data_IF_195028159403
#
_entry.id   IF_195028159403
#
_cell.length_a   1.000
_cell.length_b   1.000
_cell.length_c   1.000
_cell.angle_alpha   90.00
_cell.angle_beta   90.00
_cell.angle_gamma   90.00
#
_symmetry.space_group_name_H-M   'P 1'
#
loop_
_entity.id
_entity.type
_entity.pdbx_description
1 polymer ?
#
# COMPACT_ATOMS: atom_id res chain seq x y z
N UNK A 1 -8.65 -24.74 1.76
CA UNK A 1 -7.11 -23.94 0.51
C UNK A 1 -6.41 -23.65 1.84
N UNK A 2 -5.15 -23.73 1.67
CA UNK A 2 -3.90 -23.02 2.00
C UNK A 2 -3.30 -22.11 1.11
N UNK A 3 -4.13 -20.45 1.60
CA UNK A 3 -3.22 -19.67 0.64
C UNK A 3 -2.44 -19.78 0.82
N UNK A 4 -0.67 -20.45 -0.03
CA UNK A 4 0.61 -20.15 0.74
C UNK A 4 0.60 -18.73 0.54
N UNK A 5 1.19 -18.17 1.53
CA UNK A 5 1.51 -16.51 1.56
C UNK A 5 2.96 -16.27 1.10
N UNK A 6 3.26 -16.26 -0.19
CA UNK A 6 4.11 -16.54 -0.78
C UNK A 6 4.83 -15.25 -0.78
N UNK A 7 5.81 -14.67 0.33
CA UNK A 7 6.70 -13.46 -0.07
C UNK A 7 7.70 -13.47 -1.17
N UNK A 8 7.80 -12.62 -1.98
CA UNK A 8 8.40 -11.71 -2.83
C UNK A 8 9.34 -11.04 -2.58
N UNK A 9 10.68 -11.11 -2.36
CA UNK A 9 11.88 -10.23 -2.19
C UNK A 9 12.12 -9.24 -3.15
N UNK A 10 11.54 -8.28 -3.42
CA UNK A 10 11.95 -7.20 -4.75
C UNK A 10 13.03 -6.50 -4.56
N UNK A 11 14.24 -6.49 -5.14
CA UNK A 11 15.06 -4.95 -4.53
C UNK A 11 14.79 -4.37 -5.29
N UNK A 12 14.18 -2.96 -5.03
CA UNK A 12 14.46 -1.49 -5.81
C UNK A 12 14.67 -0.29 -5.43
N UNK A 13 15.40 0.27 -6.72
CA UNK A 13 15.91 0.95 -6.22
C UNK A 13 15.05 2.87 -6.28
N UNK A 14 15.61 3.11 -5.00
CA UNK A 14 14.75 4.51 -4.83
C UNK A 14 15.21 5.72 -5.91
N UNK A 15 14.17 6.55 -6.54
CA UNK A 15 14.65 7.53 -7.46
C UNK A 15 15.22 8.65 -6.80
N UNK A 16 15.67 9.81 -7.26
CA UNK A 16 16.07 10.61 -6.80
C UNK A 16 14.94 11.34 -6.01
N UNK A 17 13.79 11.38 -6.58
CA UNK A 17 12.94 12.04 -5.87
C UNK A 17 11.74 11.42 -4.63
N UNK A 18 12.43 10.20 -3.91
CA UNK A 18 12.27 9.12 -3.48
C UNK A 18 11.20 7.96 -3.32
N UNK A 19 11.21 8.40 -4.97
CA UNK A 19 9.99 7.34 -5.66
C UNK A 19 10.38 5.84 -5.31
N UNK A 20 9.91 5.00 -5.06
CA UNK A 20 10.15 3.60 -5.31
C UNK A 20 9.24 3.15 -6.63
N UNK A 21 9.63 2.24 -7.39
CA UNK A 21 8.85 1.52 -8.76
C UNK A 21 8.65 0.10 -8.59
N UNK A 22 7.65 -0.22 -8.29
CA UNK A 22 7.27 -1.81 -7.83
C UNK A 22 7.31 -2.37 -9.06
N UNK A 23 7.43 -3.57 -9.47
CA UNK A 23 7.43 -4.50 -10.54
C UNK A 23 6.37 -4.61 -10.75
N UNK A 24 6.24 -4.95 -12.16
CA UNK A 24 4.74 -5.31 -13.13
C UNK A 24 3.97 -6.44 -12.22
N UNK A 25 4.71 -7.45 -11.87
CA UNK A 25 4.39 -8.35 -11.47
C UNK A 25 3.36 -7.94 -9.77
N UNK A 26 3.70 -6.63 -9.03
CA UNK A 26 3.50 -6.74 -8.18
C UNK A 26 1.72 -6.01 -8.39
N UNK A 27 1.98 -5.10 -9.52
CA UNK A 27 1.04 -4.04 -9.91
C UNK A 27 -0.25 -4.61 -10.37
N UNK A 28 0.31 -5.77 -11.22
CA UNK A 28 -1.19 -6.88 -11.15
C UNK A 28 -1.97 -7.11 -10.67
N UNK A 29 -1.42 -6.80 -9.39
CA UNK A 29 -2.40 -7.57 -7.98
C UNK A 29 -3.29 -6.89 -7.30
N UNK A 30 -2.79 -4.92 -8.07
CA UNK A 30 -3.46 -3.97 -7.06
C UNK A 30 -3.87 -2.85 -8.36
N UNK A 31 -5.47 -2.62 -7.82
CA UNK A 31 -6.01 -1.66 -8.49
C UNK A 31 -4.91 -0.53 -9.36
N UNK A 32 -5.24 0.22 -10.39
CA UNK A 32 -4.03 1.20 -10.91
C UNK A 32 -5.13 2.22 -10.03
N UNK A 33 -4.01 3.16 -9.43
CA UNK A 33 -4.66 4.56 -8.12
C UNK A 33 -4.80 3.76 -6.69
N UNK A 34 -4.77 2.39 -6.62
CA UNK A 34 -4.64 1.93 -4.84
C UNK A 34 -3.78 2.88 -3.96
N UNK A 35 -4.53 3.31 -3.07
CA UNK A 35 -3.53 3.70 -2.24
C UNK A 35 -3.30 3.03 -1.31
N UNK A 36 -2.15 3.23 -0.61
CA UNK A 36 -1.15 2.01 0.41
C UNK A 36 -0.96 2.90 1.98
N UNK A 37 -1.00 2.58 2.48
CA UNK A 37 -0.27 3.16 3.82
C UNK A 37 1.16 2.36 3.63
N UNK A 38 2.00 3.39 4.29
CA UNK A 38 3.67 3.08 4.09
C UNK A 38 3.80 2.59 5.69
N UNK A 39 4.27 1.67 6.12
CA UNK A 39 4.80 1.45 7.73
C UNK A 39 6.40 0.62 7.04
N UNK A 40 7.11 1.66 8.21
CA UNK A 40 8.24 1.17 8.17
C UNK A 40 8.81 0.19 9.17
N UNK A 41 9.52 -0.76 9.32
CA UNK A 41 9.61 -1.69 10.52
C UNK A 41 10.46 -2.44 10.21
N UNK A 42 11.28 -1.82 11.07
CA UNK A 42 13.15 -1.85 11.23
C UNK A 42 13.61 -1.60 10.34
N UNK A 43 14.24 -2.05 9.36
CA UNK A 43 14.89 -1.81 8.03
C UNK A 43 14.01 -2.30 6.80
N UNK A 44 12.81 -2.20 6.49
CA UNK A 44 12.15 -3.09 5.81
C UNK A 44 10.44 -1.99 5.61
N UNK A 45 10.10 -1.78 4.66
CA UNK A 45 8.73 -1.09 4.51
C UNK A 45 7.75 -2.26 3.47
N UNK A 46 6.85 -2.04 4.73
CA UNK A 46 5.92 -2.36 4.46
C UNK A 46 4.58 -1.83 4.11
N UNK A 47 3.78 -1.66 2.77
CA UNK A 47 2.85 -1.69 2.31
C UNK A 47 1.89 -2.03 2.31
N UNK A 48 0.44 -1.50 2.95
CA UNK A 48 -0.30 -2.16 3.09
C UNK A 48 -1.65 -1.35 1.99
N UNK A 49 -2.65 -2.17 1.07
CA UNK A 49 -3.33 -1.56 0.50
C UNK A 49 -4.53 -1.04 1.74
N UNK A 50 -4.98 0.28 1.09
CA UNK A 50 -5.61 0.97 1.74
C UNK A 50 -7.40 0.92 1.62
N UNK A 51 -8.35 -0.05 1.99
CA UNK A 51 -9.28 -0.78 1.31
C UNK A 51 -10.15 0.60 2.13
N UNK A 52 -10.35 1.39 2.76
CA UNK A 52 -10.96 2.27 4.05
C UNK A 52 -10.31 3.59 4.04
N UNK A 53 -11.09 4.74 3.64
CA UNK A 53 -10.57 5.52 4.30
C UNK A 53 -11.47 6.12 4.72
N UNK A 54 -11.11 6.59 6.41
CA UNK A 54 -11.77 7.37 7.15
C UNK A 54 -11.60 8.70 7.42
N UNK A 55 -12.71 9.04 7.10
CA UNK A 55 -12.45 10.72 7.45
C UNK A 55 -13.44 11.37 8.41
N UNK A 56 -12.81 11.85 9.05
CA UNK A 56 -13.29 12.95 10.30
C UNK A 56 -13.88 14.32 9.71
N UNK A 57 -14.89 14.71 9.41
CA UNK A 57 -15.22 16.16 8.86
C UNK A 57 -15.18 16.66 10.49
N UNK A 58 -14.82 18.13 9.82
CA UNK A 58 -14.96 19.68 11.13
C UNK A 58 -16.01 19.09 12.33
N UNK A 59 -17.27 18.98 11.61
CA UNK A 59 -18.52 18.59 12.52
C UNK A 59 -18.25 17.42 13.45
N UNK A 60 -17.30 16.29 13.54
CA UNK A 60 -17.30 15.45 14.18
C UNK A 60 -17.54 14.13 13.54
N UNK A 61 -18.46 14.28 12.73
CA UNK A 61 -18.66 13.36 11.69
C UNK A 61 -17.49 12.38 10.72
N UNK A 62 -17.65 11.14 11.22
CA UNK A 62 -16.78 10.28 10.89
C UNK A 62 -17.38 9.51 9.53
N UNK A 63 -17.02 9.91 8.23
CA UNK A 63 -17.32 9.39 7.22
C UNK A 63 -16.11 7.94 6.69
N UNK A 64 -16.60 6.53 6.64
CA UNK A 64 -16.12 5.71 5.82
C UNK A 64 -16.10 5.35 4.97
N UNK A 65 -15.25 5.39 3.76
CA UNK A 65 -15.48 5.22 2.05
C UNK A 65 -14.76 4.20 1.77
N UNK A 66 -15.22 3.25 1.39
CA UNK A 66 -14.34 1.94 0.34
C UNK A 66 -13.54 3.02 -0.46
N UNK A 67 -12.42 2.49 -0.85
CA UNK A 67 -11.89 3.07 -1.78
C UNK A 67 -12.07 2.05 -3.06
#
# INVERSE_FOLDING_TARGET
MKIGMRWVKVIVKMDAKGRIKLPKEIWKKYQIGQKFTVEVVDKSIVLKPIKKITVELDDGTVVEADI
#
